data_IF_677353854246
#
_entry.id   IF_677353854246
#
_cell.length_a   1.000
_cell.length_b   1.000
_cell.length_c   1.000
_cell.angle_alpha   90.00
_cell.angle_beta   90.00
_cell.angle_gamma   90.00
#
_symmetry.space_group_name_H-M   'P 1'
#
loop_
_entity.id
_entity.type
_entity.pdbx_description
1 polymer ?
#
# COMPACT_ATOMS: atom_id res chain seq x y z
N UNK A 1 0.63 19.83 7.70
CA UNK A 1 1.63 19.00 7.61
C UNK A 1 2.53 19.06 6.06
N UNK A 2 3.53 20.01 5.55
CA UNK A 2 3.48 20.00 3.78
C UNK A 2 4.24 18.74 3.59
N UNK A 3 3.59 18.15 2.34
CA UNK A 3 3.86 17.40 1.15
C UNK A 3 5.54 17.07 1.02
N UNK A 4 5.86 18.09 1.12
CA UNK A 4 7.21 18.09 1.14
C UNK A 4 8.10 17.79 2.23
N UNK A 5 7.28 17.64 3.31
CA UNK A 5 8.22 17.83 4.66
C UNK A 5 8.02 16.14 4.91
N UNK A 6 6.83 15.45 4.98
CA UNK A 6 6.77 14.21 4.73
C UNK A 6 7.53 13.27 3.95
N UNK A 7 7.47 14.10 2.52
CA UNK A 7 8.86 13.25 1.99
C UNK A 7 10.26 13.41 2.12
N UNK A 8 10.43 14.43 2.65
CA UNK A 8 12.21 14.57 3.11
C UNK A 8 12.24 13.34 4.74
N UNK A 9 11.23 13.49 5.37
CA UNK A 9 10.76 12.80 6.72
C UNK A 9 11.38 11.14 6.06
N UNK A 10 10.59 10.76 4.69
CA UNK A 10 10.63 9.25 4.26
C UNK A 10 12.14 9.21 3.82
N UNK A 11 12.89 10.29 2.90
CA UNK A 11 14.05 10.18 2.59
C UNK A 11 14.64 9.46 3.67
N UNK A 12 15.05 10.56 4.77
CA UNK A 12 15.71 10.45 5.77
C UNK A 12 15.85 9.28 6.20
N UNK A 13 14.87 8.36 6.66
CA UNK A 13 14.10 7.27 7.56
C UNK A 13 14.92 6.26 6.10
N UNK A 14 14.50 6.43 5.17
CA UNK A 14 15.11 5.19 3.85
C UNK A 14 17.01 5.42 3.93
N UNK A 15 17.27 6.36 3.54
CA UNK A 15 18.77 6.30 4.18
C UNK A 15 19.50 5.68 5.09
N UNK A 16 18.46 6.31 6.41
CA UNK A 16 19.02 5.47 7.83
C UNK A 16 19.23 3.82 7.82
N UNK A 17 18.29 3.92 6.93
CA UNK A 17 17.71 2.46 7.07
C UNK A 17 18.93 1.47 5.79
N UNK A 18 19.14 2.20 4.87
CA UNK A 18 20.06 1.63 3.63
C UNK A 18 21.51 1.77 4.07
N UNK A 19 21.73 2.65 4.99
CA UNK A 19 23.20 2.81 5.87
C UNK A 19 23.26 1.71 6.68
N UNK A 20 22.58 1.18 7.69
CA UNK A 20 22.29 0.09 8.75
C UNK A 20 22.63 -1.04 8.15
N UNK A 21 22.04 -1.52 7.12
CA UNK A 21 22.61 -2.58 5.88
C UNK A 21 23.45 -2.45 4.72
N UNK A 22 24.65 -2.00 5.34
CA UNK A 22 25.61 -1.98 3.82
C UNK A 22 26.08 -3.04 4.64
N UNK A 23 26.08 -3.77 3.41
CA UNK A 23 26.27 -5.26 3.42
C UNK A 23 27.59 -5.85 3.14
N UNK A 24 28.31 -6.98 4.23
CA UNK A 24 29.59 -7.65 4.29
C UNK A 24 29.09 -8.55 3.39
N UNK A 25 28.18 -9.19 3.37
CA UNK A 25 28.38 -10.22 1.56
C UNK A 25 26.87 -9.85 0.88
N UNK A 26 27.17 -10.58 -0.17
CA UNK A 26 25.94 -10.35 -1.72
C UNK A 26 25.08 -11.62 -1.29
N UNK A 27 24.06 -11.75 -1.31
CA UNK A 27 22.78 -12.62 -0.88
C UNK A 27 22.33 -12.96 0.21
N UNK A 28 23.15 -11.93 1.51
CA UNK A 28 22.35 -12.09 2.43
C UNK A 28 21.16 -11.21 2.45
N UNK A 29 19.58 -11.64 2.61
CA UNK A 29 18.57 -11.06 2.73
C UNK A 29 18.48 -10.03 3.64
N UNK A 30 18.23 -9.08 3.28
CA UNK A 30 17.83 -7.79 4.54
C UNK A 30 16.97 -6.99 4.11
N UNK A 31 16.07 -6.96 2.63
CA UNK A 31 14.98 -6.40 2.52
C UNK A 31 13.86 -7.59 2.03
N UNK A 32 12.51 -6.75 2.15
CA UNK A 32 11.11 -7.75 1.94
C UNK A 32 10.85 -6.73 1.09
N UNK A 33 10.50 -6.55 -0.73
CA UNK A 33 9.56 -5.79 -0.95
C UNK A 33 8.03 -6.45 -1.38
N UNK A 34 6.87 -5.66 -0.84
CA UNK A 34 6.14 -6.54 -0.73
C UNK A 34 4.83 -5.58 -1.77
N UNK A 35 4.73 -6.59 -2.76
CA UNK A 35 3.40 -6.27 -3.46
C UNK A 35 2.10 -6.66 -3.08
N UNK A 36 0.90 -5.84 -3.69
CA UNK A 36 -0.45 -5.90 -3.36
C UNK A 36 -1.53 -5.69 -4.63
N UNK A 37 -1.88 -6.52 -5.06
CA UNK A 37 -2.97 -6.24 -5.70
C UNK A 37 -4.67 -5.97 -5.03
N UNK A 38 -5.59 -5.46 -5.40
CA UNK A 38 -6.96 -4.97 -4.81
C UNK A 38 -8.08 -5.11 -5.87
N UNK A 39 -9.42 -5.40 -5.02
CA UNK A 39 -10.42 -5.51 -5.98
C UNK A 39 -10.46 -4.20 -6.36
N UNK A 40 -9.91 -2.44 -5.96
CA UNK A 40 -10.19 -1.26 -6.00
C UNK A 40 -9.02 -0.64 -4.64
N UNK A 41 -9.31 0.82 -5.06
CA UNK A 41 -8.64 1.62 -4.39
C UNK A 41 -9.27 2.23 -2.62
N UNK A 42 -10.54 1.49 -2.37
CA UNK A 42 -11.30 1.77 -1.42
C UNK A 42 -10.65 1.18 -0.25
N UNK A 43 -9.88 1.86 0.78
CA UNK A 43 -9.38 1.06 1.85
C UNK A 43 -10.65 0.49 2.85
N UNK A 44 -11.38 0.87 2.96
CA UNK A 44 -12.44 0.06 3.63
C UNK A 44 -13.27 -0.86 3.33
N UNK A 45 -13.74 -1.07 2.29
CA UNK A 45 -14.05 -1.79 1.25
C UNK A 45 -13.39 -3.19 0.57
N UNK A 46 -12.84 -2.62 -0.39
CA UNK A 46 -12.13 -3.00 -1.22
C UNK A 46 -10.96 -4.26 -0.28
N UNK A 47 -11.08 -5.61 -1.09
CA UNK A 47 -10.06 -6.40 -0.57
C UNK A 47 -8.44 -6.29 -1.30
N UNK A 48 -7.22 -7.03 -0.58
CA UNK A 48 -6.47 -7.54 -1.31
C UNK A 48 -6.95 -9.00 -1.79
N UNK A 49 -6.21 -8.95 -3.55
CA UNK A 49 -6.52 -10.40 -3.68
C UNK A 49 -5.38 -10.90 -4.66
N UNK A 50 -4.36 -10.77 -4.41
CA UNK A 50 -2.71 -10.78 -4.17
C UNK A 50 -2.47 -10.20 -3.66
N UNK A 51 -1.04 -11.12 -2.90
CA UNK A 51 0.20 -10.73 -2.32
C UNK A 51 1.56 -11.22 -2.75
N UNK A 52 2.42 -10.83 -3.19
CA UNK A 52 3.58 -10.77 -3.60
C UNK A 52 4.58 -10.38 -2.22
N UNK A 53 5.62 -11.16 -2.05
CA UNK A 53 7.08 -10.63 -1.40
C UNK A 53 8.43 -11.64 -2.02
N UNK A 54 9.29 -10.20 -2.43
CA UNK A 54 10.80 -10.62 -2.72
C UNK A 54 11.35 -10.34 -1.79
N UNK A 55 12.26 -10.96 -1.21
CA UNK A 55 13.33 -11.08 -0.21
C UNK A 55 14.64 -10.56 -1.37
N UNK A 56 15.18 -9.44 -1.05
CA UNK A 56 16.47 -8.78 -1.19
C UNK A 56 17.19 -8.48 -0.88
N UNK A 57 18.64 -8.78 -1.32
CA UNK A 57 20.00 -8.35 -0.42
C UNK A 57 20.24 -7.01 -0.75
N UNK A 58 21.27 -6.40 0.03
CA UNK A 58 21.27 -5.03 -0.10
C UNK A 58 21.62 -4.11 -0.84
N UNK A 59 22.08 -4.49 -2.25
CA UNK A 59 22.29 -4.22 -3.14
C UNK A 59 20.54 -4.05 -4.14
N UNK A 60 19.74 -4.68 -3.80
CA UNK A 60 18.67 -5.05 -4.04
C UNK A 60 17.71 -5.93 -5.44
N UNK A 61 19.12 -6.85 -5.09
CA UNK A 61 19.25 -8.24 -5.84
C UNK A 61 18.03 -8.90 -5.31
N UNK A 62 17.11 -9.56 -5.90
CA UNK A 62 16.13 -11.01 -5.64
C UNK A 62 16.81 -12.22 -4.75
N UNK A 63 17.17 -12.49 -3.94
CA UNK A 63 17.49 -13.72 -3.19
C UNK A 63 16.45 -14.89 -3.32
N UNK A 64 14.56 -14.31 -2.90
CA UNK A 64 13.99 -15.44 -2.96
C UNK A 64 12.02 -14.43 -3.35
N UNK A 65 11.44 -14.92 -3.79
CA UNK A 65 10.45 -14.79 -4.00
C UNK A 65 9.40 -16.13 -3.50
N UNK A 66 8.03 -15.16 -3.13
CA UNK A 66 7.07 -15.88 -2.80
C UNK A 66 5.64 -15.10 -3.71
N UNK A 67 5.12 -15.41 -3.69
CA UNK A 67 2.99 -15.06 -4.03
C UNK A 67 2.20 -16.09 -3.85
N UNK A 68 1.09 -15.38 -3.46
CA UNK A 68 -0.38 -16.48 -3.12
C UNK A 68 -1.56 -15.65 -4.19
N UNK A 69 -2.51 -15.75 -4.28
CA UNK A 69 -3.50 -15.36 -4.73
C UNK A 69 -4.62 -15.57 -3.44
N UNK A 70 -5.75 -14.45 -3.18
CA UNK A 70 -6.50 -14.64 -2.19
C UNK A 70 -7.52 -14.32 -2.53
N UNK A 71 -8.34 -15.42 -1.86
CA UNK A 71 -9.92 -15.19 -2.00
C UNK A 71 -10.80 -14.10 -1.13
N UNK A 72 -11.27 -13.45 -1.82
CA UNK A 72 -11.83 -12.29 -0.38
C UNK A 72 -12.98 -12.87 -0.06
N UNK A 73 -13.24 -13.11 0.98
CA UNK A 73 -14.44 -13.92 1.61
C UNK A 73 -15.42 -12.68 1.52
N UNK A 74 -16.38 -13.58 0.69
CA UNK A 74 -17.89 -12.77 0.49
C UNK A 74 -18.49 -12.09 1.52
N UNK A 75 -17.72 -12.33 2.95
CA UNK A 75 -18.95 -11.72 3.68
C UNK A 75 -18.28 -10.05 4.11
N UNK A 76 -17.52 -9.78 3.05
CA UNK A 76 -17.36 -7.91 3.19
C UNK A 76 -18.61 -7.75 2.82
N UNK A 77 -18.91 -6.68 3.63
CA UNK A 77 -20.16 -5.88 3.75
C UNK A 77 -20.42 -5.72 1.98
N UNK A 78 -21.65 -6.51 1.71
CA UNK A 78 -22.24 -5.84 0.09
C UNK A 78 -22.52 -4.18 0.17
N UNK A 79 -21.41 -3.62 -0.27
CA UNK A 79 -21.92 -2.39 -1.33
C UNK A 79 -22.25 -2.80 -1.77
N UNK A 80 -23.64 -3.12 -1.93
CA UNK A 80 -23.96 -3.16 -3.47
C UNK A 80 -24.11 -1.97 -4.40
N UNK A 81 -23.67 -1.92 -5.24
CA UNK A 81 -23.45 -1.27 -6.64
C UNK A 81 -24.76 -0.65 -6.54
N UNK A 82 -25.86 0.41 -6.37
CA UNK A 82 -26.41 0.72 -6.09
C UNK A 82 -27.49 0.97 -4.88
N UNK A 83 -27.17 1.70 -3.41
CA UNK A 83 -27.21 2.47 -2.62
C UNK A 83 -26.83 3.39 -2.41
N UNK A 84 -26.44 4.78 -3.24
CA UNK A 84 -26.03 6.05 -2.89
C UNK A 84 -25.77 5.90 -0.98
N UNK A 85 -24.84 6.51 -0.48
CA UNK A 85 -24.66 6.86 1.17
C UNK A 85 -25.66 7.54 1.21
N UNK A 86 -26.39 7.80 2.32
CA UNK A 86 -27.40 8.86 2.60
C UNK A 86 -26.97 9.88 2.93
N UNK A 87 -27.88 11.21 1.84
CA UNK A 87 -27.84 12.54 1.48
C UNK A 87 -27.62 12.77 2.73
N UNK A 88 -26.97 12.49 3.92
CA UNK A 88 -26.49 13.12 4.96
C UNK A 88 -24.95 13.45 5.15
N UNK A 89 -24.62 12.51 3.98
CA UNK A 89 -22.80 13.12 3.75
C UNK A 89 -22.84 13.97 2.78
N UNK A 90 -23.09 14.63 1.81
CA UNK A 90 -23.13 15.20 1.57
C UNK A 90 -23.51 16.62 1.79
N UNK A 91 -22.30 17.47 2.33
CA UNK A 91 -21.72 18.24 2.64
C UNK A 91 -22.11 19.83 1.51
N UNK A 92 -22.78 20.21 1.19
CA UNK A 92 -22.46 20.96 -0.22
C UNK A 92 -21.25 22.37 -0.16
N UNK A 93 -20.23 21.28 -0.58
CA UNK A 93 -18.97 22.40 -0.98
C UNK A 93 -19.58 22.94 -2.47
N UNK A 94 -20.13 24.66 -2.09
CA UNK A 94 -19.84 25.77 -3.11
C UNK A 94 -21.25 25.67 -3.71
N UNK A 95 -22.16 26.55 -3.82
CA UNK A 95 -22.88 27.52 -4.54
C UNK A 95 -24.12 26.79 -5.50
N UNK A 96 -25.58 27.36 -5.33
CA UNK A 96 -25.75 28.53 -5.70
C UNK A 96 -26.05 28.76 -6.54
N UNK A 97 -27.79 28.59 -7.13
CA UNK A 97 -28.19 28.74 -8.22
C UNK A 97 -28.71 30.17 -8.08
N UNK A 98 -28.22 31.16 -9.20
CA UNK A 98 -29.32 32.25 -10.31
C UNK A 98 -28.56 32.48 -11.19
#
# INVERSE_FOLDING_TARGET
>A
MSVWASWLEAIGFLENLLNRYTPRMPYEPVFVVIDTETTGFNKRYDRIIELAAVRADAYFNPVDSWHTLLTPDTNAVSATRGTPPPTSALHPCCGGYS
#
